data_IF_027295278543
#
_entry.id   IF_027295278543
#
_cell.length_a   1.000
_cell.length_b   1.000
_cell.length_c   1.000
_cell.angle_alpha   90.00
_cell.angle_beta   90.00
_cell.angle_gamma   90.00
#
_symmetry.space_group_name_H-M   'P 1'
#
loop_
_entity.id
_entity.type
_entity.pdbx_description
1 polymer ?
#
# COMPACT_ATOMS: atom_id res chain seq x y z
N UNK A 1 4.86 -2.69 17.91
CA UNK A 1 6.14 -2.47 18.16
C UNK A 1 7.20 -3.20 17.78
N UNK A 2 7.92 -3.47 16.63
CA UNK A 2 8.76 -5.02 16.35
C UNK A 2 10.50 -5.13 17.22
N UNK A 3 10.45 -6.13 18.07
CA UNK A 3 11.37 -6.18 19.01
C UNK A 3 12.44 -7.08 18.45
N UNK A 4 12.21 -7.37 17.32
CA UNK A 4 13.57 -8.38 16.52
C UNK A 4 13.07 -9.29 15.56
N UNK A 5 13.73 -10.28 15.16
CA UNK A 5 13.51 -11.18 14.36
C UNK A 5 13.49 -12.46 14.97
N UNK A 6 12.90 -13.35 14.09
CA UNK A 6 13.15 -15.02 13.75
C UNK A 6 13.95 -15.38 13.01
N UNK A 7 15.07 -15.90 13.12
CA UNK A 7 16.15 -15.93 12.21
C UNK A 7 15.57 -17.50 11.52
N UNK A 8 16.52 -17.74 10.50
CA UNK A 8 16.13 -18.81 9.83
C UNK A 8 16.32 -20.42 10.39
N UNK A 9 16.81 -20.42 11.63
CA UNK A 9 16.96 -21.40 12.41
C UNK A 9 16.57 -21.79 13.40
N UNK A 10 15.50 -20.55 13.37
CA UNK A 10 14.49 -20.34 14.68
C UNK A 10 15.03 -19.37 16.08
N UNK A 11 16.49 -19.38 15.94
CA UNK A 11 16.48 -18.35 17.01
C UNK A 11 16.21 -17.01 17.09
N UNK A 12 15.53 -16.72 17.71
CA UNK A 12 15.10 -14.80 18.13
C UNK A 12 16.84 -14.02 18.55
N UNK A 13 16.80 -12.81 18.08
CA UNK A 13 17.49 -12.11 17.68
C UNK A 13 16.88 -10.25 17.30
N UNK A 14 17.34 -9.90 18.80
CA UNK A 14 16.91 -8.77 18.79
C UNK A 14 17.20 -7.37 17.92
N UNK A 15 16.19 -6.70 17.96
CA UNK A 15 16.73 -5.51 16.85
C UNK A 15 17.56 -4.79 17.03
N UNK A 16 18.53 -4.29 17.50
CA UNK A 16 19.85 -3.71 18.47
C UNK A 16 20.68 -4.88 17.72
N UNK A 17 20.69 -6.01 17.56
CA UNK A 17 22.00 -7.32 17.43
C UNK A 17 21.24 -7.16 15.67
N UNK A 18 20.61 -7.66 15.37
CA UNK A 18 20.19 -7.63 13.98
C UNK A 18 20.37 -6.31 12.82
N UNK A 19 20.49 -5.54 13.78
CA UNK A 19 21.16 -4.04 12.89
C UNK A 19 22.24 -3.62 12.72
N UNK A 20 23.34 -3.98 13.91
CA UNK A 20 24.71 -3.98 14.37
C UNK A 20 24.94 -5.22 13.72
N UNK A 21 24.50 -6.85 12.80
CA UNK A 21 25.23 -7.50 12.06
C UNK A 21 25.13 -6.92 10.81
N UNK A 22 23.87 -6.43 10.74
CA UNK A 22 23.19 -6.60 9.29
C UNK A 22 24.51 -5.26 8.99
N UNK A 23 24.55 -4.23 9.48
CA UNK A 23 25.42 -2.95 9.45
C UNK A 23 26.89 -3.30 9.06
N UNK A 24 27.61 -4.35 9.38
CA UNK A 24 28.90 -4.82 9.42
C UNK A 24 29.21 -5.41 8.58
N UNK A 25 27.54 -6.83 8.16
CA UNK A 25 27.71 -7.62 6.88
C UNK A 25 27.53 -7.12 5.62
N UNK A 26 26.19 -6.38 5.58
CA UNK A 26 25.59 -5.76 4.84
C UNK A 26 24.10 -6.47 4.64
N UNK A 27 24.25 -7.99 5.56
CA UNK A 27 22.62 -8.56 5.50
C UNK A 27 23.21 -9.15 6.43
N UNK A 28 21.70 -10.01 7.07
CA UNK A 28 21.60 -11.43 8.03
C UNK A 28 20.83 -11.96 7.70
N UNK A 29 21.16 -13.42 7.70
CA UNK A 29 20.67 -14.37 6.93
C UNK A 29 20.19 -14.52 5.46
N UNK A 30 20.77 -13.83 4.62
CA UNK A 30 20.53 -13.26 3.18
C UNK A 30 19.23 -12.06 3.20
N UNK A 31 19.12 -11.77 3.99
CA UNK A 31 18.31 -10.16 4.22
C UNK A 31 19.06 -9.12 4.21
N UNK A 32 19.18 -8.29 3.55
CA UNK A 32 20.25 -7.00 3.06
C UNK A 32 19.31 -5.71 4.30
N UNK A 33 20.38 -4.90 4.37
CA UNK A 33 20.47 -4.46 5.89
C UNK A 33 19.36 -3.20 5.49
N UNK A 34 19.19 -2.20 4.11
CA UNK A 34 18.22 -2.27 4.09
C UNK A 34 17.24 -2.29 4.22
N UNK A 35 16.61 -3.47 4.08
CA UNK A 35 15.41 -4.56 4.31
C UNK A 35 14.97 -4.71 5.46
N UNK A 36 16.04 -4.90 6.53
CA UNK A 36 15.79 -5.03 7.92
C UNK A 36 15.62 -3.42 8.52
N UNK A 37 16.57 -2.72 7.75
CA UNK A 37 15.89 -1.08 8.41
C UNK A 37 14.61 -0.80 8.32
N UNK A 38 14.09 -1.25 6.82
CA UNK A 38 12.73 -0.95 6.74
C UNK A 38 11.71 -1.91 7.47
N UNK A 39 11.69 -3.09 8.10
CA UNK A 39 10.82 -3.82 8.69
C UNK A 39 10.85 -3.24 10.43
N UNK A 40 12.07 -2.56 10.73
CA UNK A 40 12.34 -2.25 11.89
C UNK A 40 11.64 -0.61 11.95
N UNK A 41 11.73 0.33 11.26
CA UNK A 41 11.09 1.71 10.49
C UNK A 41 9.27 1.75 10.59
N UNK A 42 8.81 0.70 11.27
CA UNK A 42 7.16 1.01 11.88
C UNK A 42 7.03 2.12 12.52
N UNK A 43 6.78 3.26 11.75
CA UNK A 43 6.05 4.52 12.23
C UNK A 43 4.58 4.06 12.56
N UNK A 44 4.28 4.26 14.11
CA UNK A 44 3.26 4.55 14.57
C UNK A 44 2.12 5.32 13.77
N UNK A 45 1.02 4.70 12.74
CA UNK A 45 0.27 5.63 12.21
C UNK A 45 -1.02 5.28 13.42
N UNK A 46 -1.00 6.28 13.99
CA UNK A 46 -2.79 5.95 15.09
C UNK A 46 -3.70 6.36 14.17
N UNK A 47 -4.07 6.62 13.09
CA UNK A 47 -4.88 6.44 11.65
C UNK A 47 -4.83 5.37 11.10
N UNK A 48 -5.85 4.68 10.71
CA UNK A 48 -6.18 3.63 9.67
C UNK A 48 -5.72 4.28 8.08
N UNK A 49 -4.71 3.37 7.37
CA UNK A 49 -4.59 3.80 6.24
C UNK A 49 -5.86 3.12 5.16
N UNK A 50 -5.96 3.32 3.95
CA UNK A 50 -6.43 2.61 3.28
C UNK A 50 -5.74 1.38 3.06
N UNK A 51 -4.61 1.12 3.03
CA UNK A 51 -3.96 -0.48 3.00
C UNK A 51 -4.65 -1.51 4.50
N UNK A 52 -4.52 -0.36 5.23
CA UNK A 52 -5.21 -1.93 6.59
C UNK A 52 -6.45 -1.56 6.58
N UNK A 53 -7.22 -0.71 6.19
CA UNK A 53 -9.14 -0.86 5.62
C UNK A 53 -9.24 -2.35 4.91
N UNK A 54 -8.40 -2.27 3.81
CA UNK A 54 -8.58 -3.48 2.46
C UNK A 54 -7.81 -4.47 2.53
N UNK A 55 -6.62 -4.60 3.59
CA UNK A 55 -5.56 -5.97 3.81
C UNK A 55 -6.03 -7.24 4.73
N UNK A 56 -7.34 -7.02 5.53
CA UNK A 56 -8.00 -7.78 6.45
C UNK A 56 -8.24 -7.30 7.53
N UNK A 57 -8.58 -8.65 8.53
CA UNK A 57 -8.87 -8.16 10.10
C UNK A 57 -8.71 -6.74 10.47
N UNK A 58 -9.43 -6.16 11.09
CA UNK A 58 -8.92 -4.87 11.96
C UNK A 58 -8.59 -5.37 13.50
N UNK A 59 -8.69 -6.47 13.62
CA UNK A 59 -8.19 -7.18 14.89
C UNK A 59 -6.62 -7.33 15.27
N UNK A 60 -6.48 -8.06 13.76
CA UNK A 60 -4.89 -8.47 13.78
C UNK A 60 -3.70 -6.92 13.49
N UNK A 61 -4.51 -6.03 12.95
CA UNK A 61 -4.21 -4.61 12.54
C UNK A 61 -3.78 -3.99 14.31
N UNK A 62 -4.75 -3.28 15.00
CA UNK A 62 -4.84 -3.37 15.94
C UNK A 62 -3.77 -3.93 17.07
N UNK A 63 -3.96 -5.84 17.17
CA UNK A 63 -2.85 -6.30 17.72
C UNK A 63 -1.63 -5.73 17.92
N UNK A 64 -1.16 -5.88 16.50
CA UNK A 64 0.36 -5.63 15.69
C UNK A 64 0.32 -4.33 16.08
N UNK A 65 -0.30 -2.62 16.36
CA UNK A 65 -0.06 -1.65 16.80
C UNK A 65 0.02 -1.90 18.05
N UNK A 66 -0.53 -2.63 19.28
CA UNK A 66 -0.86 -2.84 20.99
C UNK A 66 0.49 -3.16 21.35
N UNK A 67 0.64 -4.46 20.56
CA UNK A 67 1.96 -5.81 21.08
C UNK A 67 2.93 -5.53 20.81
N UNK A 68 4.12 -5.36 21.60
CA UNK A 68 5.24 -5.76 20.78
C UNK A 68 5.44 -7.06 20.42
N UNK A 69 5.99 -7.50 19.24
CA UNK A 69 5.88 -8.78 18.71
C UNK A 69 7.28 -9.02 18.44
N UNK A 70 7.93 -10.38 17.43
CA UNK A 70 8.87 -10.90 16.65
C UNK A 70 8.22 -11.02 15.30
N UNK A 71 8.83 -10.81 14.03
CA UNK A 71 8.75 -11.28 13.30
C UNK A 71 9.57 -12.07 12.28
N UNK A 72 9.32 -12.70 11.65
CA UNK A 72 10.10 -13.62 10.43
C UNK A 72 10.34 -12.83 9.13
N UNK A 73 10.99 -12.56 8.74
CA UNK A 73 11.42 -11.39 7.80
C UNK A 73 11.36 -12.02 6.55
N UNK A 74 11.08 -12.96 6.46
CA UNK A 74 10.71 -13.65 5.19
C UNK A 74 9.12 -13.09 4.71
N UNK A 75 8.64 -13.43 5.71
CA UNK A 75 7.06 -12.74 5.93
C UNK A 75 6.58 -11.31 5.72
N UNK A 76 7.67 -11.00 6.04
CA UNK A 76 7.66 -9.06 6.06
C UNK A 76 8.14 -9.12 4.12
N UNK A 77 8.78 -9.79 3.54
CA UNK A 77 9.44 -9.84 2.74
C UNK A 77 8.07 -8.86 1.07
N UNK A 78 7.09 -9.42 1.29
CA UNK A 78 6.21 -8.58 0.08
C UNK A 78 6.35 -7.18 0.57
N UNK A 79 5.87 -6.39 2.03
CA UNK A 79 5.69 -5.83 2.79
C UNK A 79 7.22 -4.85 2.13
N UNK A 80 8.09 -5.13 1.80
CA UNK A 80 9.45 -4.41 1.83
C UNK A 80 9.73 -4.14 0.47
N UNK A 81 9.17 -5.06 -0.44
CA UNK A 81 9.56 -5.18 -1.90
C UNK A 81 8.24 -4.21 -2.57
N UNK A 82 7.39 -3.91 -1.91
CA UNK A 82 6.25 -2.95 -2.31
C UNK A 82 6.62 -1.48 -1.54
N UNK A 83 7.18 -1.71 -0.45
CA UNK A 83 7.74 -0.58 -0.41
C UNK A 83 8.87 0.41 -0.99
N UNK A 84 9.93 -0.84 -1.62
CA UNK A 84 10.64 -0.34 -2.85
C UNK A 84 10.22 0.18 -3.38
N UNK A 85 9.38 -0.32 -4.26
CA UNK A 85 8.57 0.29 -5.72
C UNK A 85 7.97 1.29 -5.64
N UNK A 86 7.21 1.69 -4.22
CA UNK A 86 6.47 3.16 -3.85
C UNK A 86 7.72 4.35 -3.42
N UNK A 87 9.35 3.92 -3.26
CA UNK A 87 10.10 4.34 -2.86
C UNK A 87 10.91 4.91 -4.07
N UNK A 88 11.03 4.13 -5.51
CA UNK A 88 11.17 4.42 -6.85
C UNK A 88 10.08 5.28 -7.06
N UNK A 89 8.67 5.33 -7.13
CA UNK A 89 7.95 6.34 -7.86
C UNK A 89 8.23 7.74 -7.13
N UNK A 90 8.65 8.01 -5.73
CA UNK A 90 9.47 9.54 -5.84
C UNK A 90 10.50 9.60 -6.18
N UNK A 91 11.37 9.10 -6.61
CA UNK A 91 12.92 9.25 -7.20
C UNK A 91 12.73 9.57 -9.02
N UNK A 92 12.47 8.57 -9.64
CA UNK A 92 12.16 8.82 -10.84
C UNK A 92 12.04 9.89 -11.59
N UNK A 93 12.35 10.59 -12.55
CA UNK A 93 12.46 12.00 -13.18
C UNK A 93 11.02 12.03 -14.04
N UNK A 94 10.54 13.09 -13.59
CA UNK A 94 9.27 13.17 -14.20
C UNK A 94 8.95 13.58 -15.78
N UNK A 95 8.16 13.06 -16.67
CA UNK A 95 8.19 13.75 -17.71
C UNK A 95 8.29 14.99 -18.09
N UNK A 96 8.60 15.45 -18.76
CA UNK A 96 8.94 17.33 -19.00
C UNK A 96 7.03 17.65 -19.56
N UNK A 97 6.84 18.77 -19.11
CA UNK A 97 5.35 19.35 -18.97
C UNK A 97 4.35 18.16 -18.44
N UNK A 98 4.74 17.01 -17.77
CA UNK A 98 3.22 16.23 -17.09
C UNK A 98 3.52 16.10 -15.71
N UNK A 99 2.33 16.98 -15.34
CA UNK A 99 2.30 17.18 -13.50
C UNK A 99 1.57 15.77 -12.99
N UNK A 100 2.46 15.10 -12.07
CA UNK A 100 2.24 14.28 -11.29
C UNK A 100 2.54 14.15 -9.86
N UNK A 101 1.38 13.67 -9.45
CA UNK A 101 1.20 13.69 -7.83
C UNK A 101 1.65 12.66 -8.01
N UNK A 102 2.55 12.22 -6.78
CA UNK A 102 3.17 10.90 -6.12
C UNK A 102 3.48 10.81 -4.95
N UNK A 103 3.12 9.58 -4.46
CA UNK A 103 3.16 9.23 -3.22
C UNK A 103 3.07 10.13 -1.92
N UNK A 104 1.96 10.83 -2.67
CA UNK A 104 1.16 12.35 -1.60
C UNK A 104 0.38 11.33 -1.08
N UNK A 105 0.92 12.18 0.76
CA UNK A 105 0.02 11.33 1.81
C UNK A 105 -1.54 12.39 1.41
N UNK A 106 -2.66 11.57 1.81
CA UNK A 106 -3.61 12.48 2.22
C UNK A 106 -3.82 11.90 3.39
N UNK A 107 -4.86 13.21 4.07
CA UNK A 107 -5.65 13.34 5.37
C UNK A 107 -7.16 13.93 5.29
N UNK A 108 -7.70 13.31 5.73
CA UNK A 108 -9.32 14.06 5.73
C UNK A 108 -10.43 13.53 6.90
N UNK A 109 -10.76 14.50 7.73
CA UNK A 109 -11.89 13.91 8.60
C UNK A 109 -12.85 12.80 7.69
N UNK A 110 -13.71 12.23 8.15
CA UNK A 110 -14.74 11.33 7.94
C UNK A 110 -16.19 12.16 8.17
N UNK A 111 -16.85 12.46 7.17
CA UNK A 111 -17.71 13.65 6.82
C UNK A 111 -19.39 12.58 8.53
N UNK A 112 -19.20 13.28 8.58
CA UNK A 112 -20.35 13.23 10.53
C UNK A 112 -19.52 12.24 11.04
N UNK A 113 -18.29 12.07 11.09
CA UNK A 113 -17.24 11.69 12.01
C UNK A 113 -16.23 12.37 12.64
N UNK A 114 -16.37 13.89 13.52
CA UNK A 114 -15.26 14.61 13.83
C UNK A 114 -13.88 13.93 14.30
N UNK A 115 -14.14 13.54 14.41
CA UNK A 115 -12.72 12.66 15.43
C UNK A 115 -12.20 11.03 14.49
N UNK A 116 -12.93 11.16 13.78
CA UNK A 116 -12.18 10.00 12.96
C UNK A 116 -11.52 10.87 11.28
N UNK A 117 -10.41 10.14 11.09
CA UNK A 117 -9.81 10.63 9.75
C UNK A 117 -9.26 9.34 9.35
N UNK A 118 -9.66 9.62 7.49
CA UNK A 118 -8.98 8.60 6.52
C UNK A 118 -7.64 8.92 6.22
N UNK A 119 -7.10 8.23 6.34
CA UNK A 119 -5.26 8.39 5.41
C UNK A 119 -4.93 7.64 4.27
N UNK A 120 -4.31 8.28 3.46
CA UNK A 120 -4.11 7.31 2.10
C UNK A 120 -2.59 7.99 1.60
N UNK A 121 -1.82 7.36 1.08
CA UNK A 121 -0.79 7.76 0.24
C UNK A 121 -1.19 7.69 -1.17
N UNK A 122 -0.95 8.26 -2.34
CA UNK A 122 -1.69 8.11 -3.62
C UNK A 122 -0.68 8.03 -4.21
N UNK A 123 -0.48 6.85 -4.59
CA UNK A 123 0.81 5.90 -5.18
C UNK A 123 1.33 7.25 -6.67
N UNK A 124 0.34 7.19 -7.57
CA UNK A 124 0.42 8.04 -8.80
C UNK A 124 -1.17 8.60 -8.78
N UNK A 125 -1.21 9.71 -9.76
CA UNK A 125 -2.38 10.31 -9.81
C UNK A 125 -1.68 11.47 -11.14
N UNK A 126 -2.66 11.47 -12.12
CA UNK A 126 -1.74 12.13 -13.52
C UNK A 126 -3.35 13.75 -13.69
N UNK A 127 -3.08 14.61 -12.88
CA UNK A 127 -3.88 15.62 -12.84
C UNK A 127 -4.36 16.26 -14.45
N UNK A 128 -3.41 16.20 -15.49
CA UNK A 128 -4.03 16.48 -17.01
C UNK A 128 -4.67 15.37 -17.65
N UNK A 129 -4.81 13.97 -17.40
CA UNK A 129 -5.88 12.97 -17.77
C UNK A 129 -7.02 12.31 -16.88
N UNK A 130 -7.15 13.45 -15.40
CA UNK A 130 -7.87 13.07 -14.34
C UNK A 130 -7.49 11.13 -13.88
N UNK A 131 -6.50 11.02 -14.24
CA UNK A 131 -6.28 9.79 -13.99
C UNK A 131 -5.68 9.57 -13.06
N UNK A 132 -6.22 8.05 -11.68
CA UNK A 132 -5.10 7.81 -10.47
C UNK A 132 -4.93 6.22 -10.91
N UNK A 133 -3.31 5.84 -10.32
CA UNK A 133 -3.06 4.48 -10.51
C UNK A 133 -2.85 4.27 -8.87
N UNK A 134 -3.25 2.96 -9.05
CA UNK A 134 -2.76 2.42 -7.87
C UNK A 134 -2.08 1.49 -7.97
N UNK A 135 -0.13 0.94 -7.72
CA UNK A 135 0.49 -0.43 -8.12
C UNK A 135 0.72 -1.18 -7.19
N UNK A 136 0.77 -2.47 -7.19
CA UNK A 136 1.04 -3.74 -6.56
C UNK A 136 1.55 -4.31 -6.72
N UNK A 137 3.19 -4.67 -6.15
CA UNK A 137 3.70 -5.57 -6.28
C UNK A 137 3.35 -7.38 -5.91
N UNK A 138 3.33 -8.29 -6.62
CA UNK A 138 2.84 -9.71 -6.56
C UNK A 138 4.33 -10.18 -6.70
N UNK A 139 3.97 -11.77 -6.26
CA UNK A 139 4.54 -12.79 -6.78
C UNK A 139 3.75 -13.32 -8.24
N UNK A 140 2.93 -13.56 -7.99
CA UNK A 140 2.22 -13.98 -9.27
C UNK A 140 1.08 -12.93 -9.77
N UNK A 141 0.97 -12.60 -11.03
CA UNK A 141 0.10 -11.28 -11.64
C UNK A 141 -1.56 -12.16 -10.98
N UNK A 142 -2.67 -11.63 -9.89
CA UNK A 142 -3.70 -12.27 -10.43
C UNK A 142 -4.32 -12.85 -11.51
N UNK A 143 -5.34 -13.47 -12.47
CA UNK A 143 -5.93 -13.31 -13.60
C UNK A 143 -7.26 -12.15 -13.30
N UNK A 144 -8.03 -12.14 -12.13
CA UNK A 144 -8.38 -10.99 -11.47
C UNK A 144 -8.15 -9.92 -10.69
N UNK A 145 -8.91 -8.32 -10.63
CA UNK A 145 -8.80 -7.60 -9.62
C UNK A 145 -9.38 -8.29 -8.51
N UNK A 146 -8.44 -8.46 -6.96
CA UNK A 146 -8.62 -8.67 -5.99
C UNK A 146 -9.68 -7.59 -5.38
N UNK A 147 -11.04 -7.76 -4.92
CA UNK A 147 -11.88 -7.07 -3.97
C UNK A 147 -11.09 -5.45 -2.79
N UNK A 148 -10.36 -6.09 -2.56
CA UNK A 148 -9.36 -5.55 -1.92
C UNK A 148 -8.70 -4.16 -2.13
N UNK A 149 -8.16 -4.61 -3.53
CA UNK A 149 -7.57 -3.47 -4.45
C UNK A 149 -8.21 -2.47 -4.66
N UNK A 150 -9.88 -2.77 -5.33
CA UNK A 150 -10.83 -2.04 -5.39
C UNK A 150 -11.17 -1.31 -4.31
N UNK A 151 -10.93 -1.66 -2.42
CA UNK A 151 -11.82 -0.86 -1.91
C UNK A 151 -10.31 0.19 -1.79
N UNK A 152 -9.53 -0.26 -1.98
CA UNK A 152 -7.80 0.77 -1.59
C UNK A 152 -8.68 1.85 -2.62
N UNK A 153 -8.20 1.35 -3.96
CA UNK A 153 -8.46 2.52 -5.08
C UNK A 153 -9.79 3.42 -4.94
N UNK A 154 -11.14 2.50 -4.21
CA UNK A 154 -12.35 3.37 -3.71
C UNK A 154 -11.57 4.91 -2.66
N UNK A 155 -11.09 4.50 -1.55
CA UNK A 155 -10.74 5.40 -0.79
C UNK A 155 -9.76 6.13 -1.20
N UNK A 156 -8.92 5.81 -2.29
CA UNK A 156 -8.28 6.69 -2.62
C UNK A 156 -8.82 8.02 -3.51
N UNK A 157 -9.33 7.13 -4.22
CA UNK A 157 -10.76 8.22 -5.18
C UNK A 157 -11.41 9.53 -4.03
N UNK A 158 -11.77 8.78 -2.80
CA UNK A 158 -12.46 9.46 -1.97
C UNK A 158 -11.65 10.65 -1.55
N UNK A 159 -10.34 10.09 -1.31
CA UNK A 159 -9.31 11.57 -0.58
C UNK A 159 -8.90 12.60 -1.83
N UNK A 160 -8.83 12.09 -3.20
CA UNK A 160 -8.80 12.79 -4.37
C UNK A 160 -9.54 13.84 -4.25
N UNK A 161 -11.30 13.38 -4.11
CA UNK A 161 -12.32 14.52 -4.75
C UNK A 161 -12.61 15.05 -3.39
N UNK A 162 -11.94 14.70 -1.65
CA UNK A 162 -11.94 15.99 -0.95
C UNK A 162 -10.88 16.64 -0.99
N UNK A 163 -9.83 16.25 -1.39
CA UNK A 163 -8.62 17.11 -2.19
C UNK A 163 -9.01 18.00 -3.12
N UNK A 164 -9.91 18.31 -3.62
CA UNK A 164 -10.44 19.06 -5.03
C UNK A 164 -10.07 18.76 -5.96
N UNK A 165 -9.86 17.26 -5.97
CA UNK A 165 -9.10 16.36 -7.36
C UNK A 165 -10.13 15.67 -8.20
N UNK A 166 -10.45 16.39 -9.31
CA UNK A 166 -11.42 15.28 -10.21
C UNK A 166 -10.71 14.07 -10.96
N UNK A 167 -11.02 13.01 -10.53
CA UNK A 167 -11.15 11.86 -10.80
C UNK A 167 -12.10 11.35 -11.99
N UNK A 168 -11.64 10.88 -13.35
CA UNK A 168 -12.47 10.41 -14.21
C UNK A 168 -11.93 8.54 -14.79
N UNK A 169 -10.84 8.19 -14.50
CA UNK A 169 -9.95 7.22 -14.88
C UNK A 169 -9.51 7.07 -13.54
N UNK A 170 -9.41 5.16 -13.36
CA UNK A 170 -8.76 5.03 -12.35
C UNK A 170 -8.02 3.43 -12.76
N UNK A 171 -7.08 2.87 -12.12
CA UNK A 171 -6.45 1.75 -12.39
C UNK A 171 -5.81 1.29 -11.62
N UNK A 172 -5.67 -0.02 -11.28
CA UNK A 172 -5.00 -0.88 -10.57
C UNK A 172 -3.78 -1.68 -11.34
N UNK A 173 -2.73 -1.22 -11.29
CA UNK A 173 -1.39 -1.91 -11.99
C UNK A 173 -0.47 -3.31 -11.41
N UNK A 174 -0.96 -4.56 -11.70
CA UNK A 174 -0.05 -5.51 -11.20
C UNK A 174 1.24 -5.54 -11.47
N UNK A 175 2.40 -5.51 -10.91
CA UNK A 175 3.70 -5.85 -11.04
C UNK A 175 4.37 -7.01 -10.28
N UNK A 176 5.64 -8.12 -11.27
CA UNK A 176 6.16 -8.83 -10.60
C UNK A 176 7.99 -8.16 -10.40
N UNK A 177 8.32 -8.72 -9.21
CA UNK A 177 9.45 -9.27 -9.00
C UNK A 177 10.63 -8.95 -10.05
N UNK A 178 10.61 -10.08 -10.73
CA UNK A 178 11.26 -11.00 -11.57
C UNK A 178 11.30 -10.42 -13.21
N UNK A 179 10.01 -9.46 -13.47
CA UNK A 179 9.96 -9.06 -14.72
C UNK A 179 9.43 -7.41 -14.65
N UNK A 180 10.16 -6.79 -13.44
CA UNK A 180 10.14 -5.28 -14.17
C UNK A 180 9.80 -4.47 -15.59
N UNK A 181 9.22 -5.25 -16.49
CA UNK A 181 8.94 -5.36 -17.85
C UNK A 181 7.97 -5.99 -17.99
N UNK A 182 6.54 -5.83 -17.73
CA UNK A 182 5.08 -6.49 -17.59
C UNK A 182 4.24 -5.81 -17.16
N UNK A 183 3.38 -4.65 -18.05
CA UNK A 183 2.30 -3.54 -17.83
C UNK A 183 1.66 -4.81 -18.29
N UNK A 184 0.69 -5.62 -17.37
CA UNK A 184 -0.51 -6.26 -17.72
C UNK A 184 -1.38 -5.26 -16.93
N UNK A 185 -2.37 -4.65 -17.45
CA UNK A 185 -3.75 -3.78 -16.92
C UNK A 185 -4.67 -4.69 -16.56
N UNK A 186 -5.06 -4.95 -15.28
CA UNK A 186 -5.86 -6.40 -14.78
C UNK A 186 -7.38 -5.92 -15.85
N UNK A 187 -7.80 -7.12 -15.58
CA UNK A 187 -9.29 -7.35 -16.38
C UNK A 187 -10.52 -7.38 -15.51
N UNK A 188 -11.65 -6.87 -15.63
CA UNK A 188 -12.78 -7.28 -15.01
C UNK A 188 -13.24 -8.67 -15.36
N UNK A 189 -14.56 -9.52 -14.58
CA UNK A 189 -14.93 -10.85 -15.54
C UNK A 189 -15.46 -11.12 -16.45
N UNK A 190 -15.46 -9.74 -17.33
CA UNK A 190 -15.97 -9.70 -18.68
C UNK A 190 -14.70 -9.92 -19.27
N UNK A 191 -13.30 -9.76 -18.88
CA UNK A 191 -12.67 -9.78 -20.10
C UNK A 191 -11.88 -8.73 -20.75
N UNK A 192 -12.94 -7.21 -20.30
CA UNK A 192 -12.23 -6.05 -20.64
C UNK A 192 -11.13 -5.57 -19.62
N UNK A 193 -10.59 -4.40 -20.47
CA UNK A 193 -9.27 -3.96 -19.76
C UNK A 193 -10.50 -3.10 -17.99
N UNK A 194 -10.02 -3.40 -16.96
CA UNK A 194 -10.69 -2.60 -15.77
C UNK A 194 -10.50 -1.07 -15.79
N UNK A 195 -11.55 0.01 -15.92
CA UNK A 195 -12.22 0.82 -15.55
C UNK A 195 -12.63 0.93 -14.52
N UNK A 196 -11.67 0.83 -13.31
CA UNK A 196 -12.29 1.01 -12.13
C UNK A 196 -13.65 1.95 -11.55
N UNK A 197 -13.38 2.90 -12.50
CA UNK A 197 -14.65 3.95 -11.94
C UNK A 197 -15.97 3.67 -12.13
N UNK A 198 -16.65 2.55 -13.31
CA UNK A 198 -17.78 2.27 -13.03
C UNK A 198 -17.91 1.37 -11.72
N UNK A 199 -17.72 0.76 -11.29
CA UNK A 199 -17.55 -0.03 -9.79
C UNK A 199 -18.45 0.67 -8.95
N UNK A 200 -19.41 -0.01 -7.87
CA UNK A 200 -20.43 0.39 -7.13
C UNK A 200 -19.86 1.74 -6.15
N UNK A 201 -18.68 1.01 -5.56
CA UNK A 201 -18.27 2.00 -4.49
C UNK A 201 -17.79 3.09 -4.47
N UNK A 202 -17.92 3.60 -6.60
CA UNK A 202 -17.09 4.62 -6.55
C UNK A 202 -18.52 5.52 -7.30
N UNK A 203 -19.94 4.92 -6.91
CA UNK A 203 -21.05 5.84 -7.42
C UNK A 203 -21.43 7.14 -7.10
N UNK A 204 -21.49 6.47 -5.30
CA UNK A 204 -22.23 7.54 -4.45
C UNK A 204 -21.05 7.37 -3.05
N UNK A 205 -21.13 8.87 -2.41
CA UNK A 205 -20.61 8.90 -1.06
C UNK A 205 -21.32 7.84 0.32
N UNK A 206 -22.29 7.94 -0.24
CA UNK A 206 -23.24 6.93 0.92
C UNK A 206 -23.09 5.73 0.61
N UNK A 207 -23.04 4.69 -0.28
CA UNK A 207 -22.45 3.80 -0.85
C UNK A 207 -21.29 3.38 -0.63
N UNK A 208 -20.18 4.27 -0.72
CA UNK A 208 -19.04 3.98 -0.11
C UNK A 208 -18.31 3.88 1.52
N UNK A 209 -19.50 4.89 2.10
CA UNK A 209 -19.56 4.83 3.88
C UNK A 209 -20.22 3.52 4.45
N UNK A 210 -21.60 2.91 3.76
CA UNK A 210 -22.00 2.14 3.80
C UNK A 210 -20.92 0.68 4.02
N UNK A 211 -20.47 0.36 2.64
CA UNK A 211 -19.30 -0.37 2.56
C UNK A 211 -17.72 -0.36 3.82
N UNK A 212 -17.27 0.69 4.31
CA UNK A 212 -16.30 0.98 4.71
C UNK A 212 -16.90 0.10 6.19
N UNK A 213 -18.13 0.15 6.81
CA UNK A 213 -18.94 -0.36 7.84
C UNK A 213 -19.16 -1.57 7.92
N UNK A 214 -19.12 -2.21 6.79
CA UNK A 214 -19.50 -3.50 6.73
C UNK A 214 -18.22 -4.71 6.53
N UNK A 215 -17.06 -4.08 6.64
CA UNK A 215 -15.54 -4.71 6.60
C UNK A 215 -14.86 -4.60 7.41
#
# INVERSE_FOLDING_TARGET
MIKGIIRTDGSLMLKEDVLREAALNGHVDGYPLLVLVKIFDERKNPYPSASSISSGSWRQIVLEAIIPHYVVPRDRMALVRGSLVHAGFKEFPGIENVKLIREKRYRFAIPGMVDRFLTGAIDLYFPQFLRLEDWKSCSKIPDLIRPSHIMQLAIYYWLLTWGKHKVMDACINYMTWRDCIQLRRAKMETGETANVVGHELFQTERVFLDGIQEG
#
